data_IF_313532802515
#
_entry.id   IF_313532802515
#
_cell.length_a   1.000
_cell.length_b   1.000
_cell.length_c   1.000
_cell.angle_alpha   90.00
_cell.angle_beta   90.00
_cell.angle_gamma   90.00
#
_symmetry.space_group_name_H-M   'P 1'
#
loop_
_entity.id
_entity.type
_entity.pdbx_description
1 polymer ?
#
# COMPACT_ATOMS: atom_id res chain seq x y z
N UNK A 1 -17.97 -2.90 9.21
CA UNK A 1 -17.97 -2.69 7.34
C UNK A 1 -16.90 -2.40 7.33
N UNK A 2 -16.73 -2.60 5.75
CA UNK A 2 -15.58 -1.74 4.93
C UNK A 2 -16.21 -0.68 4.67
N UNK A 3 -15.04 0.36 4.71
CA UNK A 3 -15.64 1.53 3.92
C UNK A 3 -15.76 1.72 3.10
N UNK A 4 -16.79 2.94 2.74
CA UNK A 4 -16.86 2.93 1.07
C UNK A 4 -15.56 3.27 0.22
N UNK A 5 -15.88 2.35 -0.76
CA UNK A 5 -14.08 2.29 -1.69
C UNK A 5 -14.54 3.57 -2.67
N UNK A 6 -13.51 4.54 -2.33
CA UNK A 6 -12.76 6.02 -3.05
C UNK A 6 -12.06 5.58 -3.93
N UNK A 7 -12.35 5.68 -4.93
CA UNK A 7 -11.44 6.06 -6.32
C UNK A 7 -10.58 6.99 -6.84
N UNK A 8 -9.33 7.57 -6.34
CA UNK A 8 -8.70 8.45 -6.99
C UNK A 8 -8.14 8.45 -8.55
N UNK A 9 -8.23 9.41 -9.43
CA UNK A 9 -7.85 9.59 -10.72
C UNK A 9 -6.30 10.19 -10.34
N UNK A 10 -5.56 10.52 -11.34
CA UNK A 10 -3.82 11.58 -11.60
C UNK A 10 -4.58 12.86 -11.11
N UNK A 11 -5.73 13.40 -11.73
CA UNK A 11 -6.60 14.60 -11.49
C UNK A 11 -7.13 15.06 -10.37
N UNK A 12 -7.27 13.94 -8.97
CA UNK A 12 -7.76 14.13 -7.99
C UNK A 12 -6.51 14.31 -6.99
N UNK A 13 -5.53 14.38 -7.62
CA UNK A 13 -3.98 14.17 -6.41
C UNK A 13 -3.71 15.80 -6.42
N UNK A 14 -3.47 16.39 -5.21
CA UNK A 14 -3.01 17.61 -5.56
C UNK A 14 -1.55 18.03 -4.86
N UNK A 15 -0.81 16.59 -3.92
CA UNK A 15 0.28 16.79 -4.14
C UNK A 15 0.77 15.33 -3.31
N UNK A 16 2.08 14.57 -3.87
CA UNK A 16 3.15 13.74 -2.68
C UNK A 16 4.34 13.94 -2.30
N UNK A 17 4.46 14.06 -0.92
CA UNK A 17 5.25 14.19 -0.29
C UNK A 17 6.13 13.28 -0.14
N UNK A 18 7.37 12.44 0.04
CA UNK A 18 7.95 11.68 0.62
C UNK A 18 8.89 12.46 1.50
N UNK A 19 9.19 12.31 2.87
CA UNK A 19 10.19 12.47 3.84
C UNK A 19 10.48 12.33 4.93
N UNK A 20 11.26 12.16 5.45
CA UNK A 20 11.75 11.73 6.58
C UNK A 20 11.82 12.92 8.09
N UNK A 21 10.56 12.74 8.21
CA UNK A 21 10.37 14.08 9.56
C UNK A 21 11.61 14.57 10.72
N UNK A 22 12.00 15.34 10.92
CA UNK A 22 12.89 15.84 12.44
C UNK A 22 12.62 15.21 13.29
N UNK A 23 13.80 14.58 13.94
CA UNK A 23 13.51 13.31 15.50
C UNK A 23 12.73 11.85 14.76
N UNK A 24 12.76 11.65 13.67
CA UNK A 24 12.24 10.20 12.72
C UNK A 24 13.09 9.73 12.15
N UNK A 25 13.47 8.33 12.02
CA UNK A 25 14.10 7.29 11.64
C UNK A 25 13.60 6.96 9.71
N UNK A 26 11.91 6.86 9.63
CA UNK A 26 11.46 6.41 8.80
C UNK A 26 10.94 7.29 7.59
N UNK A 27 10.91 6.70 6.96
CA UNK A 27 10.29 7.43 5.84
C UNK A 27 9.01 7.62 5.79
N UNK A 28 7.97 9.18 5.66
CA UNK A 28 6.56 9.20 5.31
C UNK A 28 6.38 9.38 4.02
N UNK A 29 4.98 9.19 3.47
CA UNK A 29 4.62 9.19 2.63
C UNK A 29 2.97 9.93 2.74
N UNK A 30 3.27 11.10 2.12
CA UNK A 30 2.10 12.30 2.41
C UNK A 30 1.31 12.42 0.90
N UNK A 31 -0.12 11.70 0.97
CA UNK A 31 -1.12 11.99 -0.38
C UNK A 31 -1.76 12.76 0.12
N UNK A 32 -2.03 14.27 -0.29
CA UNK A 32 -2.84 14.79 -0.53
C UNK A 32 -3.76 14.73 -2.16
N UNK A 33 -5.10 14.72 -1.15
CA UNK A 33 -6.09 14.36 -2.58
C UNK A 33 -7.12 15.41 -1.85
N UNK A 34 -7.76 15.58 -3.20
CA UNK A 34 -9.05 16.48 -3.20
C UNK A 34 -9.83 16.71 -2.30
N UNK A 35 -10.36 16.01 -1.32
CA UNK A 35 -11.00 15.67 -0.45
C UNK A 35 -9.82 14.87 1.31
N UNK A 36 -9.53 14.76 0.91
CA UNK A 36 -8.30 14.17 2.24
C UNK A 36 -6.97 13.87 2.63
N UNK A 37 -6.48 13.94 3.24
CA UNK A 37 -4.83 13.70 3.33
C UNK A 37 -4.62 12.59 3.58
N UNK A 38 -3.73 11.76 3.22
CA UNK A 38 -3.23 10.26 3.80
C UNK A 38 -1.99 10.19 3.96
N UNK A 39 -1.72 9.74 5.19
CA UNK A 39 -0.14 9.65 5.83
C UNK A 39 0.34 7.89 5.87
N UNK A 40 0.93 7.90 5.04
CA UNK A 40 1.47 6.32 4.70
C UNK A 40 3.09 6.37 5.66
N UNK A 41 3.16 5.04 6.99
CA UNK A 41 4.49 4.39 6.98
C UNK A 41 5.45 4.11 5.90
N UNK A 42 6.42 4.15 6.17
CA UNK A 42 7.64 3.26 5.31
C UNK A 42 7.29 2.04 5.27
N UNK A 43 7.00 0.77 6.26
CA UNK A 43 6.51 -0.31 6.07
C UNK A 43 5.19 -0.37 4.81
N UNK A 44 4.37 -0.02 5.07
CA UNK A 44 3.54 0.22 4.08
C UNK A 44 3.57 0.68 2.38
N UNK A 45 4.38 1.89 2.68
CA UNK A 45 4.73 2.06 1.73
C UNK A 45 5.55 1.02 0.29
N UNK A 46 7.01 0.38 1.17
CA UNK A 46 7.78 -0.20 0.81
C UNK A 46 6.22 -1.72 0.18
N UNK A 47 5.51 -2.50 1.17
CA UNK A 47 4.62 -3.43 0.56
C UNK A 47 3.92 -3.22 -0.43
N UNK A 48 3.35 -1.27 -0.48
CA UNK A 48 2.73 -1.41 -1.82
C UNK A 48 3.64 -1.20 -3.24
N UNK A 49 5.24 -0.61 -3.14
CA UNK A 49 5.99 -0.85 -4.17
C UNK A 49 6.24 -2.30 -4.90
N UNK A 50 6.71 -3.10 -3.32
CA UNK A 50 6.51 -4.73 -3.83
C UNK A 50 5.44 -5.04 -4.35
N UNK A 51 4.03 -5.07 -4.30
CA UNK A 51 3.16 -5.67 -4.83
C UNK A 51 3.29 -4.90 -6.18
N UNK A 52 3.62 -3.59 -6.51
CA UNK A 52 3.14 -2.95 -7.86
C UNK A 52 4.58 -3.72 -8.91
N UNK A 53 5.10 -3.85 -8.12
CA UNK A 53 6.88 -4.28 -9.10
C UNK A 53 6.15 -5.56 -9.34
N UNK A 54 6.25 -6.45 -8.36
CA UNK A 54 5.55 -8.21 -8.59
C UNK A 54 4.56 -8.38 -10.06
N UNK A 55 3.72 -7.15 -10.15
CA UNK A 55 2.76 -7.65 -11.02
C UNK A 55 3.03 -6.90 -12.39
N UNK A 56 3.42 -5.55 -12.41
CA UNK A 56 3.98 -4.53 -13.37
C UNK A 56 5.16 -5.57 -14.09
N UNK A 57 6.15 -5.93 -13.53
CA UNK A 57 7.40 -6.17 -14.21
C UNK A 57 6.93 -7.51 -14.43
N UNK A 58 6.63 -7.88 -13.88
CA UNK A 58 6.75 -9.75 -13.98
C UNK A 58 6.01 -10.39 -15.47
N UNK A 59 6.42 -10.73 -16.16
CA UNK A 59 5.98 -11.79 -17.73
C UNK A 59 4.60 -11.92 -17.71
N UNK A 60 4.09 -12.75 -16.35
CA UNK A 60 3.17 -13.83 -16.15
C UNK A 60 2.41 -13.51 -15.02
N UNK A 61 2.56 -12.46 -14.34
CA UNK A 61 2.13 -12.45 -13.15
C UNK A 61 1.27 -11.50 -12.87
N UNK A 62 -0.22 -11.60 -12.80
CA UNK A 62 -1.18 -10.69 -12.52
C UNK A 62 -2.12 -10.27 -11.34
N UNK A 63 -1.55 -10.77 -9.91
CA UNK A 63 -1.92 -10.50 -9.00
C UNK A 63 -1.06 -11.15 -7.67
N UNK A 64 -0.97 -9.92 -6.98
CA UNK A 64 -0.56 -10.20 -5.62
C UNK A 64 -1.26 -9.74 -4.56
N UNK A 65 -1.43 -10.44 -3.71
CA UNK A 65 -2.39 -9.78 -2.10
C UNK A 65 -1.61 -9.91 -0.96
N UNK A 66 -0.98 -9.07 -0.47
CA UNK A 66 -0.50 -8.36 0.62
C UNK A 66 -1.62 -8.59 2.16
N UNK A 67 -1.36 -8.98 2.81
CA UNK A 67 -2.24 -9.30 4.38
C UNK A 67 -1.75 -8.89 5.30
N UNK A 68 -2.09 -8.35 6.35
CA UNK A 68 -1.63 -8.05 7.71
C UNK A 68 -1.26 -9.47 8.56
N UNK A 69 -0.20 -9.35 8.50
CA UNK A 69 0.57 -10.70 9.79
C UNK A 69 1.27 -9.98 11.54
N UNK A 70 1.08 -10.61 12.19
CA UNK A 70 1.59 -10.51 13.50
C UNK A 70 3.20 -11.31 13.33
N UNK A 71 4.12 -10.56 13.18
CA UNK A 71 5.83 -11.38 13.29
C UNK A 71 5.85 -11.61 14.76
N UNK A 72 5.76 -12.88 15.36
CA UNK A 72 7.04 -12.58 16.57
C UNK A 72 7.95 -12.94 16.47
N UNK A 73 8.96 -11.88 17.09
CA UNK A 73 10.83 -12.50 16.26
C UNK A 73 11.07 -12.00 15.61
N UNK A 74 10.23 -10.94 14.95
CA UNK A 74 10.89 -9.84 13.96
C UNK A 74 12.59 -9.40 14.50
N UNK A 75 13.48 -9.31 13.39
CA UNK A 75 14.61 -8.50 13.68
C UNK A 75 14.36 -7.10 14.26
N UNK A 76 15.21 -6.27 14.71
CA UNK A 76 15.19 -5.26 15.17
C UNK A 76 14.93 -4.42 14.45
N UNK A 77 14.11 -3.23 14.45
CA UNK A 77 13.45 -2.13 13.50
C UNK A 77 13.15 -2.09 12.55
N UNK A 78 12.07 -3.21 12.47
CA UNK A 78 11.31 -3.88 11.63
C UNK A 78 9.62 -3.63 12.69
N UNK A 79 8.60 -3.47 11.88
CA UNK A 79 7.69 -3.54 12.09
C UNK A 79 6.47 -4.45 12.76
N UNK A 80 5.94 -4.72 13.78
CA UNK A 80 5.86 -6.02 14.59
C UNK A 80 4.40 -7.01 13.56
N UNK A 81 3.53 -5.48 12.99
CA UNK A 81 2.82 -5.94 11.81
C UNK A 81 3.32 -5.60 10.70
N UNK A 82 2.92 -6.45 9.17
CA UNK A 82 3.78 -6.62 8.47
C UNK A 82 2.78 -7.11 7.41
N UNK A 83 2.85 -6.73 6.09
CA UNK A 83 1.86 -6.76 5.07
C UNK A 83 2.85 -7.93 4.02
N UNK A 84 2.41 -9.59 4.63
CA UNK A 84 2.96 -10.66 3.99
C UNK A 84 1.85 -11.18 3.20
N UNK A 85 2.37 -11.90 1.83
CA UNK A 85 2.30 -12.48 0.77
C UNK A 85 1.08 -13.58 1.24
N UNK A 86 0.59 -13.58 0.53
CA UNK A 86 -0.68 -15.17 0.75
C UNK A 86 -0.60 -15.42 -1.20
N UNK A 87 -1.01 -16.57 -0.76
CA UNK A 87 -1.26 -17.69 -2.19
C UNK A 87 -2.82 -17.77 -2.13
N UNK A 88 -3.35 -16.83 -2.97
CA UNK A 88 -4.79 -16.68 -3.24
C UNK A 88 -4.75 -16.66 -4.29
N UNK A 89 -4.72 -17.86 -5.49
CA UNK A 89 -5.28 -17.41 -6.97
C UNK A 89 -4.49 -16.39 -7.29
N UNK A 90 -4.97 -16.36 -9.16
CA UNK A 90 -4.33 -15.17 -9.92
C UNK A 90 -4.93 -14.17 -10.63
N UNK A 91 -6.00 -14.04 -10.19
CA UNK A 91 -7.14 -13.16 -10.58
C UNK A 91 -7.54 -11.86 -9.33
N UNK A 92 -7.46 -11.19 -9.92
CA UNK A 92 -8.15 -9.49 -8.99
C UNK A 92 -9.55 -9.32 -9.60
N UNK A 93 -10.08 -9.14 -8.68
CA UNK A 93 -11.52 -8.31 -9.17
C UNK A 93 -11.38 -7.09 -9.21
N UNK A 94 -11.83 -7.16 -10.29
CA UNK A 94 -12.05 -5.19 -10.60
C UNK A 94 -12.14 -4.55 -9.55
N UNK A 95 -11.45 -3.41 -8.99
CA UNK A 95 -12.09 -2.51 -7.70
C UNK A 95 -13.31 -1.36 -8.27
N UNK A 96 -13.28 -1.31 -9.70
CA UNK A 96 -14.38 -0.23 -10.50
C UNK A 96 -15.66 -0.72 -10.50
N UNK A 97 -15.44 -2.41 -10.70
CA UNK A 97 -17.04 -2.79 -10.55
C UNK A 97 -17.45 -3.28 -9.94
N UNK A 98 -17.20 -2.65 -8.06
CA UNK A 98 -17.53 -3.19 -7.15
C UNK A 98 -18.27 -1.65 -6.28
N UNK A 99 -18.36 -0.56 -7.86
CA UNK A 99 -18.55 0.40 -6.83
C UNK A 99 -20.02 1.69 -8.05
N UNK A 100 -20.13 0.68 -8.63
CA UNK A 100 -21.74 0.82 -9.46
C UNK A 100 -22.71 -0.35 -8.79
#
# INVERSE_FOLDING_TARGET
MPGEVKIYRNEDVDEIVACIPEGHRHVRIVLKLRDQTIVLQEATVAAIVRAYVAVALHPTRRYMKLVKHIIEGAKPGFAKAQLVEVEEGDRCSDPLTQAT
#
